data_IF_872131764105
#
_entry.id   IF_872131764105
#
_cell.length_a   1.000
_cell.length_b   1.000
_cell.length_c   1.000
_cell.angle_alpha   90.00
_cell.angle_beta   90.00
_cell.angle_gamma   90.00
#
_symmetry.space_group_name_H-M   'P 1'
#
loop_
_entity.id
_entity.type
_entity.pdbx_description
1 polymer ?
#
# COMPACT_ATOMS: atom_id res chain seq x y z
N UNK A 1 -69.95 27.11 10.57
CA UNK A 1 -68.71 26.24 9.87
C UNK A 1 -67.84 27.81 9.24
N UNK A 2 -66.61 27.63 10.36
CA UNK A 2 -65.71 28.70 10.10
C UNK A 2 -64.65 27.47 9.65
N UNK A 3 -64.13 27.85 8.21
CA UNK A 3 -62.93 27.10 8.28
C UNK A 3 -61.28 27.55 7.84
N UNK A 4 -60.64 27.03 8.70
CA UNK A 4 -59.25 27.59 9.07
C UNK A 4 -58.42 27.40 8.14
N UNK A 5 -58.03 28.25 6.84
CA UNK A 5 -56.95 27.68 6.38
C UNK A 5 -55.09 27.82 7.49
N UNK A 6 -54.86 26.95 7.03
CA UNK A 6 -53.60 26.80 7.78
C UNK A 6 -52.65 27.20 6.56
N UNK A 7 -51.75 28.22 7.15
CA UNK A 7 -50.20 28.79 6.03
C UNK A 7 -49.10 27.26 6.60
N UNK A 8 -49.22 27.13 5.52
CA UNK A 8 -47.40 25.97 5.69
C UNK A 8 -46.36 27.19 5.40
N UNK A 9 -45.33 27.74 6.55
CA UNK A 9 -44.31 27.96 6.19
C UNK A 9 -43.22 27.01 6.04
N UNK A 10 -42.36 26.96 4.42
CA UNK A 10 -41.38 26.69 4.27
C UNK A 10 -40.46 27.21 4.81
N UNK A 11 -39.22 25.72 4.98
CA UNK A 11 -37.87 26.59 6.02
C UNK A 11 -37.22 26.41 4.53
N UNK A 12 -36.57 27.79 4.80
CA UNK A 12 -35.89 28.46 3.80
C UNK A 12 -34.42 27.49 4.40
N UNK A 13 -33.88 26.53 3.48
CA UNK A 13 -32.69 26.06 3.65
C UNK A 13 -31.28 27.06 3.15
N UNK A 14 -30.86 28.09 3.62
CA UNK A 14 -29.55 28.63 3.53
C UNK A 14 -28.60 27.21 2.86
N UNK A 15 -28.50 27.33 1.69
CA UNK A 15 -27.51 26.89 0.83
C UNK A 15 -26.47 27.59 1.23
N UNK A 16 -25.16 27.52 2.15
CA UNK A 16 -24.29 28.17 2.07
C UNK A 16 -23.09 27.66 0.93
N UNK A 17 -23.22 28.43 0.22
CA UNK A 17 -22.01 28.24 -0.89
C UNK A 17 -20.91 27.90 -0.14
N UNK A 18 -20.14 26.73 -0.17
CA UNK A 18 -19.02 26.31 0.03
C UNK A 18 -18.09 26.83 -1.07
N UNK A 19 -17.09 28.16 -0.45
CA UNK A 19 -16.14 28.29 -1.32
C UNK A 19 -15.63 27.18 -1.67
N UNK A 20 -14.94 26.91 -2.91
CA UNK A 20 -14.06 25.74 -4.13
C UNK A 20 -12.48 26.40 -2.56
N UNK A 21 -12.11 25.44 -1.94
CA UNK A 21 -10.99 25.85 -1.45
C UNK A 21 -10.13 25.45 -2.21
N UNK A 22 -8.96 26.29 -3.27
CA UNK A 22 -8.08 25.71 -4.20
C UNK A 22 -7.90 24.32 -3.80
N UNK A 23 -7.15 23.27 -4.50
CA UNK A 23 -6.16 22.35 -4.41
C UNK A 23 -4.98 22.86 -3.87
N UNK A 24 -4.27 22.37 -3.08
CA UNK A 24 -3.38 22.95 -2.99
C UNK A 24 -2.16 22.15 -3.89
N UNK A 25 -1.22 22.87 -4.55
CA UNK A 25 -0.66 22.96 -6.02
C UNK A 25 0.04 21.33 -5.70
N UNK A 26 0.01 20.55 -6.90
CA UNK A 26 0.58 18.94 -6.71
C UNK A 26 2.09 19.80 -6.43
N UNK A 27 2.26 18.36 -5.64
CA UNK A 27 3.73 18.23 -5.62
C UNK A 27 4.80 18.69 -6.57
N UNK A 28 6.50 18.66 -6.79
CA UNK A 28 7.23 18.60 -7.65
C UNK A 28 7.02 16.95 -7.98
N UNK A 29 7.25 17.05 -9.11
CA UNK A 29 8.18 15.18 -9.48
C UNK A 29 9.55 14.88 -8.99
N UNK A 30 9.81 14.26 -8.55
CA UNK A 30 11.08 14.08 -8.17
C UNK A 30 12.48 13.95 -9.09
N UNK A 31 13.16 14.40 -9.34
CA UNK A 31 14.61 14.42 -10.02
C UNK A 31 14.59 13.43 -10.30
N UNK A 32 15.12 12.33 -9.49
CA UNK A 32 15.37 10.97 -9.32
C UNK A 32 13.89 10.09 -10.09
N UNK A 33 14.87 8.96 -11.04
CA UNK A 33 13.69 7.54 -12.02
C UNK A 33 12.91 7.12 -10.98
N UNK A 34 11.31 7.22 -11.22
CA UNK A 34 10.22 7.18 -9.92
C UNK A 34 9.72 5.63 -10.67
N UNK A 35 9.13 4.72 -9.60
CA UNK A 35 8.78 3.36 -10.18
C UNK A 35 7.50 3.43 -9.33
N UNK A 36 6.53 2.95 -9.99
CA UNK A 36 5.32 1.94 -9.12
C UNK A 36 5.42 0.73 -9.25
N UNK A 37 5.75 0.15 -7.78
CA UNK A 37 6.02 -1.21 -7.45
C UNK A 37 4.65 -1.71 -6.88
N UNK A 38 3.21 -0.92 -6.64
CA UNK A 38 2.04 -1.92 -6.45
C UNK A 38 0.97 -1.05 -7.36
N UNK A 39 0.64 -2.13 -8.82
CA UNK A 39 -0.30 -2.08 -9.38
C UNK A 39 -0.68 -3.35 -9.96
N UNK A 40 -1.83 -3.19 -10.44
CA UNK A 40 -2.93 -4.52 -10.16
C UNK A 40 -3.27 -4.37 -11.40
N UNK A 41 -3.16 -5.27 -12.38
CA UNK A 41 -4.09 -5.51 -13.63
C UNK A 41 -5.50 -5.78 -13.12
N UNK A 42 -6.86 -5.07 -13.80
CA UNK A 42 -8.19 -5.46 -13.28
C UNK A 42 -8.99 -5.70 -14.88
N UNK A 43 -10.19 -5.39 -15.01
CA UNK A 43 -11.30 -5.34 -16.27
C UNK A 43 -10.98 -4.11 -16.34
N UNK A 44 -10.71 -3.11 -15.57
CA UNK A 44 -10.37 -1.49 -15.63
C UNK A 44 -9.12 -1.24 -15.86
N UNK A 45 -8.23 -1.76 -16.16
CA UNK A 45 -6.59 -1.66 -16.14
C UNK A 45 -5.99 -2.90 -16.63
N UNK A 46 -6.13 -2.88 -18.00
CA UNK A 46 -5.07 -3.93 -19.18
C UNK A 46 -3.50 -3.25 -18.44
N UNK A 47 -2.63 -4.23 -19.58
CA UNK A 47 -0.87 -4.11 -19.20
C UNK A 47 -0.78 -3.13 -20.05
N UNK A 48 -1.43 -2.80 -20.99
CA UNK A 48 -1.07 -1.71 -22.28
C UNK A 48 -1.49 0.03 -22.15
N UNK A 49 -2.56 -0.70 -21.15
CA UNK A 49 -3.37 0.99 -20.17
C UNK A 49 -2.03 1.16 -19.19
N UNK A 50 -1.98 0.08 -18.62
CA UNK A 50 -0.87 0.55 -17.43
C UNK A 50 0.41 1.31 -17.87
N UNK A 51 0.73 0.60 -18.78
CA UNK A 51 2.42 0.95 -19.33
C UNK A 51 2.11 2.25 -20.35
N UNK A 52 1.06 2.73 -20.87
CA UNK A 52 0.84 3.98 -21.25
C UNK A 52 0.81 5.36 -20.25
N UNK A 53 -0.25 4.75 -19.35
CA UNK A 53 0.30 5.58 -18.04
C UNK A 53 1.56 6.12 -17.29
N UNK A 54 2.27 4.64 -17.23
CA UNK A 54 3.80 4.46 -16.82
C UNK A 54 4.31 5.84 -17.75
N UNK A 55 3.98 5.41 -19.43
CA UNK A 55 5.09 6.47 -20.16
C UNK A 55 4.52 7.91 -19.91
N UNK A 56 3.39 8.18 -19.69
CA UNK A 56 3.13 9.14 -19.96
C UNK A 56 3.37 10.23 -18.77
N UNK A 57 3.30 9.64 -17.84
CA UNK A 57 3.65 10.36 -16.47
C UNK A 57 4.96 10.08 -16.01
N UNK A 58 5.87 9.73 -16.78
CA UNK A 58 7.19 8.89 -17.06
C UNK A 58 7.30 8.19 -15.78
N UNK A 59 6.74 7.29 -14.98
CA UNK A 59 6.69 6.18 -14.03
C UNK A 59 7.35 4.99 -14.83
N UNK A 60 8.20 3.94 -14.09
CA UNK A 60 8.32 2.72 -14.28
C UNK A 60 7.21 1.43 -13.59
N UNK A 61 6.63 0.61 -14.59
CA UNK A 61 5.64 0.12 -13.64
C UNK A 61 6.21 -1.12 -13.57
N UNK A 62 5.30 -1.58 -11.81
CA UNK A 62 6.43 -2.82 -11.62
C UNK A 62 4.25 -3.64 -11.49
N UNK A 63 4.03 -4.68 -11.79
CA UNK A 63 2.84 -5.82 -11.51
C UNK A 63 2.79 -6.50 -10.64
N UNK A 64 1.82 -6.55 -9.95
CA UNK A 64 1.45 -7.50 -8.65
C UNK A 64 0.73 -8.13 -9.11
N UNK A 65 0.43 -9.52 -8.78
CA UNK A 65 -1.20 -10.31 -8.13
C UNK A 65 -0.99 -10.95 -6.76
N UNK A 66 -1.87 -11.35 -6.23
CA UNK A 66 -2.40 -12.24 -5.23
C UNK A 66 -2.43 -13.75 -5.28
N UNK A 67 -0.66 -14.27 -4.93
CA UNK A 67 -0.57 -15.47 -4.74
C UNK A 67 -1.26 -16.38 -3.67
N UNK A 68 -2.09 -17.39 -3.76
CA UNK A 68 -1.81 -18.53 -2.88
C UNK A 68 -3.33 -18.85 -3.07
N UNK A 69 -3.72 -19.67 -1.82
CA UNK A 69 -4.91 -20.88 -1.74
C UNK A 69 -6.01 -19.54 -1.73
N UNK A 70 -7.21 -19.67 -3.02
CA UNK A 70 -8.24 -19.27 -3.14
C UNK A 70 -7.93 -17.46 -3.98
N UNK A 71 -6.91 -17.50 -4.28
CA UNK A 71 -6.29 -16.49 -5.44
C UNK A 71 -5.96 -16.94 -6.80
N UNK A 72 -5.63 -16.47 -7.28
CA UNK A 72 -5.75 -16.52 -8.98
C UNK A 72 -4.28 -17.26 -9.39
N UNK A 73 -3.01 -16.96 -8.40
CA UNK A 73 -1.71 -17.54 -8.43
C UNK A 73 -1.97 -18.78 -7.22
N UNK A 74 -1.92 -20.21 -7.48
CA UNK A 74 -1.99 -21.01 -6.17
C UNK A 74 -1.43 -22.54 -6.48
N UNK A 75 -0.44 -22.26 -7.24
CA UNK A 75 0.48 -23.31 -8.16
C UNK A 75 1.56 -22.56 -8.46
N UNK A 76 2.52 -23.47 -8.60
CA UNK A 76 3.92 -23.39 -9.38
C UNK A 76 3.63 -22.79 -10.84
N UNK A 77 2.81 -23.82 -11.74
CA UNK A 77 2.20 -23.70 -12.73
C UNK A 77 1.20 -21.73 -12.63
N UNK A 78 0.33 -21.97 -12.23
CA UNK A 78 0.24 -20.58 -12.41
C UNK A 78 0.93 -19.53 -12.56
N UNK A 79 1.50 -19.78 -11.29
CA UNK A 79 3.03 -18.33 -11.13
C UNK A 79 4.05 -18.21 -11.99
N UNK A 80 4.45 -19.63 -12.58
CA UNK A 80 5.17 -19.51 -14.16
C UNK A 80 3.95 -19.13 -15.49
N UNK A 81 2.92 -19.17 -15.97
CA UNK A 81 2.50 -18.80 -16.40
C UNK A 81 1.98 -17.27 -16.58
N UNK A 82 1.86 -16.53 -15.10
CA UNK A 82 1.68 -15.26 -15.09
C UNK A 82 2.96 -14.45 -15.37
N UNK A 83 4.86 -15.08 -14.72
CA UNK A 83 5.65 -14.75 -15.22
C UNK A 83 5.66 -14.69 -16.81
N UNK A 84 5.44 -15.40 -17.34
CA UNK A 84 5.74 -15.67 -18.75
C UNK A 84 4.94 -14.83 -19.23
N UNK A 85 3.95 -14.97 -19.58
CA UNK A 85 2.61 -13.65 -19.59
C UNK A 85 3.48 -12.13 -19.54
N UNK A 86 4.02 -11.41 -18.65
CA UNK A 86 4.22 -10.14 -18.43
C UNK A 86 5.60 -10.43 -18.53
N UNK A 87 6.58 -11.18 -18.82
CA UNK A 87 8.06 -10.83 -19.35
C UNK A 87 8.00 -10.11 -20.63
N UNK A 88 7.19 -10.48 -21.36
CA UNK A 88 6.93 -9.95 -22.83
C UNK A 88 7.06 -8.63 -22.62
N UNK A 89 6.22 -7.80 -21.82
CA UNK A 89 6.35 -5.92 -21.17
C UNK A 89 7.11 -5.33 -20.46
N UNK A 90 8.14 -4.32 -20.95
CA UNK A 90 9.05 -3.93 -19.83
C UNK A 90 8.58 -3.05 -18.81
N UNK A 91 7.68 -4.21 -17.56
CA UNK A 91 7.50 -4.29 -16.70
C UNK A 91 8.29 -4.70 -15.57
N UNK A 92 8.49 -4.75 -13.82
CA UNK A 92 8.71 -5.58 -13.22
C UNK A 92 7.60 -6.18 -12.76
N UNK A 93 8.15 -7.42 -12.50
CA UNK A 93 7.30 -8.45 -12.43
C UNK A 93 7.24 -8.73 -10.57
N UNK A 94 5.95 -8.65 -10.12
CA UNK A 94 5.86 -9.01 -8.60
C UNK A 94 4.57 -10.04 -8.13
N UNK A 95 4.60 -10.13 -6.99
CA UNK A 95 3.61 -10.86 -6.36
C UNK A 95 3.20 -9.97 -5.06
N UNK A 96 1.76 -9.84 -4.09
CA UNK A 96 1.83 -9.28 -3.02
C UNK A 96 1.13 -10.49 -2.61
N UNK A 97 1.22 -11.75 -1.55
CA UNK A 97 1.26 -12.26 -0.60
C UNK A 97 0.30 -11.77 0.17
N UNK A 98 -0.90 -12.16 0.34
CA UNK A 98 -2.41 -11.67 1.66
C UNK A 98 -2.20 -11.92 3.07
N UNK A 99 -1.56 -13.65 3.07
CA UNK A 99 -1.56 -13.95 4.35
C UNK A 99 -0.02 -14.39 4.57
N UNK A 100 0.26 -14.56 5.83
CA UNK A 100 2.03 -15.25 6.43
C UNK A 100 1.69 -16.67 5.96
N UNK A 101 2.92 -17.24 5.29
CA UNK A 101 3.16 -18.35 5.05
C UNK A 101 2.69 -18.75 3.69
N UNK A 102 2.00 -17.75 2.99
CA UNK A 102 1.45 -18.38 1.66
C UNK A 102 2.69 -18.33 0.64
N UNK A 103 4.10 -18.05 0.42
CA UNK A 103 5.16 -17.97 -0.13
C UNK A 103 5.37 -19.29 -0.02
N UNK A 104 4.84 -20.53 1.29
CA UNK A 104 5.66 -21.70 1.13
C UNK A 104 4.52 -22.74 0.31
N UNK A 105 3.30 -22.10 -0.29
CA UNK A 105 2.86 -22.99 -1.50
C UNK A 105 3.81 -22.81 -2.99
N UNK A 106 5.00 -22.50 -2.90
CA UNK A 106 5.90 -22.05 -4.19
C UNK A 106 6.92 -22.31 -4.23
N UNK A 107 7.38 -22.64 -5.04
CA UNK A 107 8.88 -23.49 -4.86
C UNK A 107 10.03 -22.38 -5.30
N UNK A 108 10.92 -22.82 -4.61
CA UNK A 108 12.20 -21.65 -4.51
C UNK A 108 12.57 -21.15 -6.05
N UNK A 109 12.44 -22.34 -7.12
CA UNK A 109 12.88 -21.85 -8.43
C UNK A 109 11.66 -21.16 -8.91
N UNK A 110 10.78 -21.00 -8.26
CA UNK A 110 9.36 -20.54 -9.41
C UNK A 110 9.51 -18.72 -8.59
N UNK A 111 9.57 -18.67 -7.35
CA UNK A 111 9.75 -17.47 -6.53
C UNK A 111 11.19 -16.73 -7.02
N UNK A 112 11.94 -17.79 -7.03
CA UNK A 112 13.52 -16.86 -7.55
C UNK A 112 13.05 -16.37 -9.48
N UNK A 113 12.18 -16.64 -9.85
CA UNK A 113 11.66 -15.78 -11.33
C UNK A 113 11.63 -14.49 -11.05
N UNK A 114 11.17 -14.09 -9.98
CA UNK A 114 9.99 -13.13 -9.81
C UNK A 114 11.26 -12.11 -9.03
N UNK A 115 10.62 -10.42 -9.91
CA UNK A 115 12.00 -9.53 -9.94
C UNK A 115 12.01 -8.64 -8.23
N UNK A 116 10.37 -9.12 -7.82
CA UNK A 116 10.32 -8.82 -6.26
C UNK A 116 9.00 -9.43 -6.00
N UNK A 117 8.89 -9.13 -4.41
CA UNK A 117 7.91 -9.98 -3.45
C UNK A 117 7.60 -8.56 -2.65
N UNK A 118 6.55 -8.06 -2.69
CA UNK A 118 5.95 -7.00 -2.04
C UNK A 118 5.02 -7.57 -1.15
N UNK A 119 4.47 -6.83 0.24
CA UNK A 119 3.81 -7.72 1.05
C UNK A 119 3.22 -6.84 2.19
N UNK A 120 2.19 -6.67 2.71
CA UNK A 120 1.57 -5.80 4.04
C UNK A 120 1.53 -7.06 5.11
N UNK A 121 0.69 -6.26 6.33
CA UNK A 121 0.65 -6.85 7.69
C UNK A 121 -1.46 -6.65 7.34
N UNK A 122 -2.05 -6.59 6.44
CA UNK A 122 -3.46 -5.84 6.36
C UNK A 122 -4.87 -7.53 6.22
N UNK A 123 -3.94 -8.67 6.20
CA UNK A 123 -5.07 -9.39 6.74
C UNK A 123 -3.99 -10.37 7.74
N UNK A 124 -4.89 -9.96 8.84
CA UNK A 124 -4.25 -10.49 10.35
C UNK A 124 -5.05 -11.82 10.82
N UNK A 125 -4.25 -12.80 10.93
CA UNK A 125 -4.80 -14.01 11.66
C UNK A 125 -6.25 -13.82 12.67
N UNK A 126 -7.36 -14.35 12.47
CA UNK A 126 -7.92 -14.47 13.97
C UNK A 126 -7.41 -15.76 14.79
N UNK A 127 -7.91 -15.15 16.63
CA UNK A 127 -7.90 -16.55 17.59
C UNK A 127 -8.57 -17.51 17.36
N UNK A 128 -9.55 -17.76 16.95
CA UNK A 128 -10.84 -18.67 16.63
C UNK A 128 -10.55 -18.89 15.08
N UNK A 129 -9.87 -18.95 14.05
CA UNK A 129 -9.12 -19.44 12.90
C UNK A 129 -10.01 -18.09 12.07
N UNK A 130 -9.48 -18.38 10.65
CA UNK A 130 -9.47 -17.28 9.11
C UNK A 130 -9.16 -15.89 9.82
N UNK A 131 -9.36 -14.64 8.93
CA UNK A 131 -8.49 -13.95 8.75
C UNK A 131 -9.40 -12.61 8.81
N UNK A 132 -8.89 -11.20 8.92
CA UNK A 132 -9.65 -10.15 9.40
C UNK A 132 -8.72 -9.57 8.96
N UNK A 133 -9.34 -8.70 7.41
CA UNK A 133 -9.00 -7.87 6.75
C UNK A 133 -9.40 -6.31 6.99
N UNK A 134 -8.02 -5.60 7.53
CA UNK A 134 -7.79 -4.41 8.18
C UNK A 134 -8.02 -3.59 7.56
N UNK A 135 -7.89 -3.11 6.04
CA UNK A 135 -8.09 -2.16 5.32
C UNK A 135 -9.37 -2.40 4.89
N UNK A 136 -10.78 -3.30 5.31
CA UNK A 136 -12.12 -3.11 5.42
C UNK A 136 -12.56 -1.80 5.90
N UNK A 137 -13.73 -1.09 5.60
CA UNK A 137 -13.67 0.25 6.28
C UNK A 137 -15.75 -0.51 7.22
N UNK A 138 -15.68 -1.90 7.37
CA UNK A 138 -16.74 -2.15 8.10
C UNK A 138 -15.65 -2.96 9.46
N UNK A 139 -14.41 -3.17 9.16
CA UNK A 139 -13.35 -3.61 10.57
C UNK A 139 -14.03 -3.53 11.85
N UNK A 140 -14.20 -4.31 12.72
CA UNK A 140 -14.53 -3.71 13.74
C UNK A 140 -13.25 -4.04 14.80
N UNK A 141 -12.86 -3.05 15.41
CA UNK A 141 -11.81 -3.46 16.84
C UNK A 141 -12.65 -2.83 17.74
N UNK A 142 -12.38 -3.72 18.55
CA UNK A 142 -13.08 -3.81 20.14
C UNK A 142 -12.46 -2.91 20.88
N UNK A 143 -11.26 -3.61 21.24
CA UNK A 143 -10.16 -3.06 21.85
C UNK A 143 -8.65 -2.79 21.00
N UNK A 144 -8.55 -1.40 21.03
CA UNK A 144 -7.07 -0.89 20.35
C UNK A 144 -5.37 -1.30 20.75
N UNK A 145 -5.74 -1.39 22.09
CA UNK A 145 -4.53 -1.73 23.21
C UNK A 145 -4.36 -3.34 22.52
N UNK A 146 -5.35 -4.56 22.57
CA UNK A 146 -5.01 -6.04 21.95
C UNK A 146 -4.69 -5.76 20.37
N UNK A 147 -5.45 -5.45 19.83
CA UNK A 147 -5.62 -5.14 18.45
C UNK A 147 -3.91 -4.89 18.02
N UNK A 148 -3.66 -3.93 18.76
CA UNK A 148 -1.72 -3.13 18.06
C UNK A 148 -1.03 -4.10 18.75
N UNK A 149 -1.14 -5.03 19.57
CA UNK A 149 -0.50 -6.28 20.02
C UNK A 149 -0.11 -6.99 19.14
N UNK A 150 -1.54 -7.82 19.07
CA UNK A 150 -1.56 -8.82 17.87
C UNK A 150 -1.04 -7.98 16.77
N UNK A 151 -1.49 -6.93 16.20
CA UNK A 151 -1.08 -6.40 14.80
C UNK A 151 0.34 -6.66 14.63
N UNK A 152 1.10 -5.81 15.84
CA UNK A 152 2.65 -5.80 16.08
C UNK A 152 3.08 -7.33 15.89
N UNK A 153 2.96 -8.27 16.40
CA UNK A 153 3.38 -9.73 16.55
C UNK A 153 2.89 -10.11 15.08
N UNK A 154 2.04 -9.53 14.38
CA UNK A 154 1.79 -10.14 13.20
C UNK A 154 2.74 -9.63 12.08
N UNK A 155 3.28 -8.31 11.77
CA UNK A 155 4.27 -6.90 11.31
C UNK A 155 5.62 -8.15 11.57
N UNK A 156 6.08 -8.23 13.04
CA UNK A 156 6.96 -9.25 13.09
C UNK A 156 7.34 -10.16 12.33
N UNK A 157 6.40 -11.40 12.04
CA UNK A 157 6.18 -12.57 11.88
C UNK A 157 6.22 -12.13 9.90
N UNK A 158 5.62 -11.26 9.41
CA UNK A 158 5.71 -10.99 8.35
C UNK A 158 7.28 -10.35 7.86
N UNK A 159 7.54 -9.51 8.68
CA UNK A 159 9.53 -9.10 8.38
C UNK A 159 10.29 -10.15 8.76
N UNK A 160 9.87 -11.36 9.48
CA UNK A 160 10.95 -12.12 9.65
C UNK A 160 10.92 -13.23 8.91
N UNK A 161 9.71 -14.10 8.56
CA UNK A 161 9.59 -15.09 8.27
C UNK A 161 9.28 -14.99 6.78
N UNK A 162 8.75 -13.66 5.99
CA UNK A 162 8.51 -14.17 4.48
C UNK A 162 9.75 -13.98 3.44
N UNK A 163 10.02 -14.23 2.78
CA UNK A 163 10.62 -13.78 1.56
C UNK A 163 10.50 -12.36 0.83
N UNK A 164 10.34 -11.57 1.83
CA UNK A 164 9.74 -9.69 1.02
C UNK A 164 10.85 -8.99 0.61
N UNK A 165 11.02 -8.69 -0.16
CA UNK A 165 11.76 -7.23 -0.75
C UNK A 165 11.14 -5.86 -0.20
N UNK A 166 9.79 -5.78 -0.15
CA UNK A 166 9.55 -4.49 0.03
C UNK A 166 7.92 -4.64 1.17
N UNK A 167 8.13 -3.56 2.22
CA UNK A 167 7.10 -4.07 3.19
C UNK A 167 6.12 -2.92 2.86
N UNK A 168 4.84 -3.18 2.32
CA UNK A 168 3.82 -2.42 2.33
C UNK A 168 2.70 -2.06 3.29
N UNK A 169 2.53 -0.51 3.28
CA UNK A 169 1.31 -0.09 4.07
C UNK A 169 2.07 0.12 5.95
N UNK A 170 3.20 0.47 5.79
CA UNK A 170 3.79 0.26 7.26
C UNK A 170 3.24 0.46 8.32
N UNK A 171 2.66 1.39 8.34
CA UNK A 171 2.11 2.22 9.19
C UNK A 171 0.45 2.60 9.82
N UNK A 172 -0.21 1.62 8.73
CA UNK A 172 -1.71 1.76 8.18
C UNK A 172 -2.73 1.38 10.00
N UNK A 173 -3.49 1.64 9.84
CA UNK A 173 -4.50 1.32 10.66
C UNK A 173 -6.28 1.60 9.97
N UNK A 174 -7.00 0.19 11.04
CA UNK A 174 -8.25 0.57 10.69
C UNK A 174 -9.29 1.76 10.78
N UNK A 175 -10.25 1.92 10.42
CA UNK A 175 -10.98 3.12 10.35
C UNK A 175 -11.41 3.22 12.04
N UNK A 176 -12.13 2.55 12.72
CA UNK A 176 -12.80 2.69 14.01
C UNK A 176 -11.11 3.13 14.69
N UNK A 177 -9.98 3.02 14.69
CA UNK A 177 -8.95 3.18 15.43
C UNK A 177 -7.84 4.02 14.76
N UNK A 178 -8.06 4.69 13.37
CA UNK A 178 -7.50 5.83 13.07
C UNK A 178 -6.98 7.20 13.66
N UNK A 179 -8.15 7.66 13.93
CA UNK A 179 -8.06 8.83 14.77
C UNK A 179 -6.93 8.95 16.06
N UNK A 180 -6.60 7.79 16.72
CA UNK A 180 -5.64 7.22 17.63
C UNK A 180 -4.22 7.39 17.08
N UNK A 181 -4.04 7.26 15.71
CA UNK A 181 -2.58 7.25 15.49
C UNK A 181 -1.41 8.12 16.23
N UNK A 182 -1.44 8.67 16.39
CA UNK A 182 -0.36 9.28 17.39
C UNK A 182 -0.56 8.38 18.46
N UNK A 183 -1.26 7.82 19.34
CA UNK A 183 -1.14 7.26 20.09
C UNK A 183 -0.73 5.76 20.45
N UNK A 184 -0.72 5.23 18.96
CA UNK A 184 -0.80 3.36 18.97
C UNK A 184 0.65 3.60 18.13
N UNK A 185 0.95 4.51 17.32
CA UNK A 185 1.86 4.63 16.60
C UNK A 185 3.69 5.08 17.45
N UNK A 186 3.10 4.10 18.61
CA UNK A 186 4.61 5.33 19.13
C UNK A 186 5.91 5.04 18.91
N UNK A 187 7.17 5.75 19.60
CA UNK A 187 8.34 5.69 18.70
C UNK A 187 8.73 4.14 18.99
N UNK A 188 8.61 3.20 20.00
CA UNK A 188 9.04 2.05 20.56
C UNK A 188 8.77 0.98 19.10
N UNK A 189 7.19 1.73 18.87
CA UNK A 189 6.57 0.33 17.75
C UNK A 189 6.85 0.44 16.45
N UNK A 190 6.98 1.81 16.01
CA UNK A 190 7.92 2.28 15.07
C UNK A 190 9.53 2.01 14.95
N UNK A 191 10.10 2.42 15.99
CA UNK A 191 11.57 2.24 15.81
C UNK A 191 11.87 0.37 15.46
N UNK A 192 10.69 -0.06 16.13
CA UNK A 192 10.95 -1.94 15.76
C UNK A 192 10.56 -2.31 14.55
N UNK A 193 9.48 -1.61 13.74
CA UNK A 193 9.45 -2.19 12.40
C UNK A 193 10.80 -1.66 11.72
N UNK A 194 11.08 -0.18 11.41
CA UNK A 194 12.93 0.13 11.64
C UNK A 194 13.43 -0.61 11.56
N UNK A 195 13.70 -1.63 12.64
CA UNK A 195 14.44 -1.97 12.87
C UNK A 195 14.50 -3.59 12.16
N UNK A 196 13.64 -4.20 11.84
CA UNK A 196 12.94 -5.49 11.92
C UNK A 196 13.52 -5.62 9.85
N UNK A 197 12.94 -4.30 9.65
CA UNK A 197 12.99 -3.97 7.95
C UNK A 197 14.28 -3.53 7.59
N UNK A 198 15.14 -2.82 8.60
CA UNK A 198 17.02 -3.17 8.13
C UNK A 198 17.59 -4.07 8.33
N UNK A 199 17.40 -4.90 9.26
CA UNK A 199 18.17 -6.40 9.69
C UNK A 199 17.90 -7.04 8.49
N UNK A 200 16.38 -6.80 7.80
CA UNK A 200 16.40 -7.83 6.98
C UNK A 200 16.47 -7.35 5.43
N UNK A 201 17.17 -6.45 5.69
CA UNK A 201 17.16 -5.46 4.16
C UNK A 201 15.98 -5.42 3.49
N UNK A 202 14.45 -5.10 3.93
CA UNK A 202 13.59 -4.69 3.20
C UNK A 202 13.37 -3.47 3.27
N UNK A 203 12.88 -2.83 1.90
CA UNK A 203 12.61 -1.60 1.48
C UNK A 203 10.90 -1.34 2.24
N UNK A 204 10.93 -0.09 2.43
CA UNK A 204 9.52 0.75 2.84
C UNK A 204 8.51 1.33 1.90
N UNK A 205 7.29 0.72 1.51
CA UNK A 205 6.78 1.53 0.50
C UNK A 205 5.93 2.75 1.17
N UNK A 206 6.41 3.97 0.78
CA UNK A 206 5.47 5.34 0.78
C UNK A 206 4.32 4.94 -0.36
N UNK A 207 2.86 4.28 0.20
CA UNK A 207 1.78 4.17 -0.46
C UNK A 207 0.69 5.26 -0.58
N UNK A 208 0.42 5.31 -1.69
CA UNK A 208 -0.29 6.68 -2.34
C UNK A 208 -1.71 6.62 -2.23
N UNK A 209 -2.29 5.20 -2.15
CA UNK A 209 -3.84 5.01 -1.90
C UNK A 209 -4.22 5.18 -0.44
N UNK A 210 -3.37 4.99 0.70
CA UNK A 210 -3.38 4.89 2.06
C UNK A 210 -2.82 6.26 2.48
N UNK A 211 -2.18 6.80 2.32
CA UNK A 211 -1.25 7.88 2.42
C UNK A 211 -0.51 7.60 4.09
N UNK A 212 0.10 6.40 4.16
CA UNK A 212 1.37 6.30 5.01
C UNK A 212 2.70 5.58 4.33
N UNK A 213 3.70 5.38 4.92
CA UNK A 213 4.25 5.84 6.22
C UNK A 213 4.07 7.42 6.35
N UNK A 214 3.88 8.35 7.39
CA UNK A 214 3.63 9.36 7.44
C UNK A 214 5.31 10.21 7.67
N UNK A 215 5.35 11.26 7.66
CA UNK A 215 6.85 11.99 7.48
C UNK A 215 7.50 11.70 8.44
N UNK A 216 7.31 11.48 10.35
CA UNK A 216 8.09 11.39 11.32
C UNK A 216 9.01 9.91 10.86
N UNK A 217 8.00 8.98 10.19
CA UNK A 217 8.08 7.40 10.11
C UNK A 217 9.17 7.43 8.89
N UNK A 218 9.00 8.42 7.60
CA UNK A 218 9.94 8.31 6.84
C UNK A 218 11.35 8.75 7.19
N UNK A 219 11.17 9.90 7.84
CA UNK A 219 12.93 10.54 8.27
C UNK A 219 12.95 9.49 8.96
N UNK A 220 12.91 8.61 10.19
CA UNK A 220 13.27 8.25 11.13
C UNK A 220 14.04 6.34 10.17
N UNK A 221 13.39 6.45 8.99
CA UNK A 221 13.49 4.90 8.33
C UNK A 221 14.65 5.68 7.73
N UNK A 222 14.51 6.50 7.31
CA UNK A 222 15.83 7.13 6.35
C UNK A 222 16.96 7.15 7.08
N UNK A 223 16.74 7.85 7.95
CA UNK A 223 18.38 7.75 9.06
C UNK A 223 19.04 6.60 9.18
N UNK A 224 17.76 5.67 9.33
CA UNK A 224 18.39 4.04 9.77
C UNK A 224 19.12 3.94 8.55
N UNK A 225 18.90 4.25 7.39
CA UNK A 225 19.22 3.67 6.24
C UNK A 225 18.34 2.82 5.29
N UNK A 226 17.15 2.82 5.62
CA UNK A 226 16.27 2.10 4.60
C UNK A 226 16.03 2.82 3.34
N UNK A 227 15.68 1.82 2.34
CA UNK A 227 15.17 1.98 1.14
C UNK A 227 14.05 2.50 1.35
N UNK A 228 13.34 2.96 0.12
CA UNK A 228 12.31 3.48 0.10
C UNK A 228 11.50 3.20 -1.96
N UNK A 229 10.05 2.29 -1.80
CA UNK A 229 9.50 2.74 -2.55
C UNK A 229 8.69 3.53 -2.92
N UNK A 230 7.50 3.51 -4.15
CA UNK A 230 6.22 4.34 -4.30
C UNK A 230 5.58 3.19 -4.58
N UNK A 231 4.75 3.29 -4.38
CA UNK A 231 3.40 2.04 -4.58
C UNK A 231 1.88 2.74 -4.95
N UNK A 232 1.03 2.41 -5.71
CA UNK A 232 -0.47 3.34 -6.00
C UNK A 232 -1.19 2.60 -5.45
N UNK A 233 -1.09 0.99 -5.32
CA UNK A 233 -2.27 -0.08 -5.10
C UNK A 233 -3.60 0.00 -6.18
N UNK A 234 -2.79 0.60 -6.89
CA UNK A 234 -3.72 0.79 -8.37
C UNK A 234 -4.70 0.34 -8.97
N UNK A 235 -6.00 -0.12 -9.56
CA UNK A 235 -6.61 -1.27 -10.54
C UNK A 235 -7.02 -0.52 -11.39
N UNK A 236 -7.22 0.92 -11.56
CA UNK A 236 -7.48 2.08 -13.04
C UNK A 236 -6.59 3.62 -13.07
N UNK A 237 -6.73 3.83 -13.72
CA UNK A 237 -6.08 5.18 -14.04
C UNK A 237 -5.58 6.13 -13.19
N UNK A 238 -5.43 5.45 -11.81
CA UNK A 238 -4.80 6.33 -11.44
C UNK A 238 -3.16 5.23 -11.13
N UNK A 239 -3.16 4.28 -11.43
CA UNK A 239 -1.90 3.66 -11.63
C UNK A 239 -0.73 5.32 -12.13
N UNK A 240 0.49 4.92 -11.19
CA UNK A 240 1.67 5.55 -11.53
C UNK A 240 0.91 7.50 -11.55
N UNK A 241 0.14 7.68 -10.57
CA UNK A 241 -0.07 8.95 -10.16
C UNK A 241 0.19 9.08 -9.23
N UNK A 242 1.01 10.44 -8.58
CA UNK A 242 1.94 10.24 -7.84
C UNK A 242 1.69 11.73 -7.00
N UNK A 243 0.73 11.51 -5.86
CA UNK A 243 0.69 12.83 -4.82
C UNK A 243 1.37 12.82 -2.99
N UNK A 244 0.84 12.27 -2.92
CA UNK A 244 1.63 12.11 -1.37
C UNK A 244 2.63 11.10 -1.34
N UNK A 245 3.32 10.24 -2.13
CA UNK A 245 4.07 10.08 -2.25
C UNK A 245 5.86 10.79 -2.69
N UNK A 246 5.21 12.11 -3.80
CA UNK A 246 5.89 13.29 -4.34
C UNK A 246 6.02 14.14 -2.84
N UNK A 247 5.14 14.35 -2.02
CA UNK A 247 5.20 14.99 -1.27
C UNK A 247 5.89 14.81 -0.11
N UNK A 248 6.13 13.27 0.20
CA UNK A 248 6.72 12.62 0.84
C UNK A 248 8.14 12.49 0.56
N UNK A 249 8.36 12.56 -0.38
CA UNK A 249 10.05 12.58 -1.38
C UNK A 249 10.37 13.80 -1.00
N UNK A 250 9.93 15.11 -1.23
CA UNK A 250 10.43 16.23 -0.85
C UNK A 250 10.33 16.63 0.69
N UNK A 251 9.28 16.64 1.19
CA UNK A 251 9.33 16.86 2.95
C UNK A 251 10.76 16.05 3.78
N UNK A 252 10.99 14.77 3.55
CA UNK A 252 11.59 13.89 3.69
C UNK A 252 13.46 14.05 2.95
N UNK A 253 13.37 14.72 1.68
CA UNK A 253 14.30 15.35 0.96
C UNK A 253 15.03 13.67 0.43
N UNK A 254 14.16 13.11 0.32
CA UNK A 254 14.47 11.59 -0.84
C UNK A 254 15.42 12.13 -1.68
N UNK A 255 16.54 11.45 -2.13
CA UNK A 255 16.72 11.23 -3.08
C UNK A 255 17.32 10.03 -4.00
N UNK A 256 17.71 9.70 -4.63
CA UNK A 256 17.89 8.13 -6.04
C UNK A 256 18.72 7.31 -4.91
N UNK A 257 19.68 7.72 -3.90
CA UNK A 257 20.06 6.99 -3.07
C UNK A 257 19.30 6.46 -1.77
N UNK A 258 18.16 7.00 -1.72
CA UNK A 258 17.28 6.63 -0.64
C UNK A 258 16.32 5.33 -1.37
N UNK A 259 16.36 5.15 -2.53
CA UNK A 259 14.88 4.33 -3.30
C UNK A 259 15.74 2.75 -3.66
N UNK A 260 15.01 2.01 -3.38
CA UNK A 260 15.29 0.74 -4.13
C UNK A 260 15.13 0.76 -5.79
N UNK A 261 16.08 0.36 -6.30
CA UNK A 261 15.73 0.01 -7.40
C UNK A 261 15.70 -1.46 -8.02
N UNK A 262 14.52 -2.29 -8.11
CA UNK A 262 14.03 -3.49 -8.72
C UNK A 262 15.07 -3.63 -10.04
N UNK A 263 15.59 -5.00 -9.87
CA UNK A 263 16.07 -5.05 -11.34
C UNK A 263 15.34 -5.92 -11.77
N UNK A 264 15.53 -6.41 -13.43
CA UNK A 264 14.40 -7.22 -13.84
C UNK A 264 15.60 -8.39 -14.16
N UNK A 265 14.77 -9.90 -13.82
CA UNK A 265 15.43 -11.05 -13.94
C UNK A 265 15.43 -11.45 -15.15
#
# INVERSE_FOLDING_TARGET
>A
MITGAALAGAPFVSRALAVPVAEPPAPPKPSFPVADYHVHLSNTLSIDQALQLGKDRGVQIGIVEHPGTGYPLNSDADLTKYIDGLRKYPVRIGVQPVYAGCSKSFSKPVLDQLDYILMDALTLPKPDGGWLAIWQIDTMVDDAKEFMTRYRQFIEQVLTTEPINIFAWPTFLPVPIARQYAQLRTPQRVDHIIDLARTRKIAIEINELAHVPDETFVKKAKRAGLKFTFGTDSRNDHAAHFYYCYQMAQKCGLSEGDMLVVTRK
#
